data_IF_139655832779
#
_entry.id   IF_139655832779
#
_cell.length_a   1.000
_cell.length_b   1.000
_cell.length_c   1.000
_cell.angle_alpha   90.00
_cell.angle_beta   90.00
_cell.angle_gamma   90.00
#
_symmetry.space_group_name_H-M   'P 1'
#
loop_
_entity.id
_entity.type
_entity.pdbx_description
1 polymer ?
#
# COMPACT_ATOMS: atom_id res chain seq x y z
N UNK A 1 2.50 1.19 -17.05
CA UNK A 1 1.43 -0.11 -17.27
C UNK A 1 1.74 -1.19 -16.83
N UNK A 2 3.03 -1.75 -16.93
CA UNK A 2 3.35 -3.36 -16.42
C UNK A 2 3.72 -3.49 -15.42
N UNK A 3 3.51 -2.62 -14.42
CA UNK A 3 3.15 -2.98 -12.76
C UNK A 3 1.85 -3.32 -12.44
N UNK A 4 1.31 -2.06 -13.20
CA UNK A 4 -0.46 -2.59 -12.90
C UNK A 4 -1.10 -4.10 -12.84
N UNK A 5 -0.33 -4.89 -14.13
CA UNK A 5 -1.04 -5.72 -14.84
C UNK A 5 0.15 -6.95 -13.86
N UNK A 6 0.89 -6.94 -12.81
CA UNK A 6 1.92 -7.76 -12.63
C UNK A 6 1.04 -8.04 -11.05
N UNK A 7 0.36 -6.69 -10.45
CA UNK A 7 -0.43 -6.99 -8.89
C UNK A 7 -1.86 -7.22 -9.83
N UNK A 8 -2.52 -7.50 -10.96
CA UNK A 8 -3.80 -7.84 -11.40
C UNK A 8 -3.66 -9.09 -11.54
N UNK A 9 -2.42 -9.97 -12.33
CA UNK A 9 -1.89 -11.46 -11.97
C UNK A 9 -1.72 -12.22 -11.42
N UNK A 10 -1.46 -11.93 -9.97
CA UNK A 10 -0.92 -12.99 -9.10
C UNK A 10 -1.99 -13.90 -8.90
N UNK A 11 -1.28 -14.98 -8.95
CA UNK A 11 -2.36 -16.23 -8.89
C UNK A 11 -2.85 -16.06 -8.01
N UNK A 12 -2.65 -15.87 -6.76
CA UNK A 12 -3.46 -15.61 -5.07
C UNK A 12 -4.38 -14.93 -5.13
N UNK A 13 -4.62 -14.01 -6.41
CA UNK A 13 -6.01 -13.71 -5.82
C UNK A 13 -7.00 -13.83 -6.94
N UNK A 14 -8.04 -14.26 -6.14
CA UNK A 14 -9.00 -15.31 -6.21
C UNK A 14 -9.58 -14.30 -7.99
N UNK A 15 -10.55 -15.30 -8.84
CA UNK A 15 -10.84 -14.92 -9.69
C UNK A 15 -11.96 -14.45 -9.72
N UNK A 16 -13.32 -14.15 -8.25
CA UNK A 16 -14.27 -13.87 -8.18
C UNK A 16 -13.80 -12.57 -7.64
N UNK A 17 -12.48 -11.92 -7.20
CA UNK A 17 -12.39 -10.57 -6.61
C UNK A 17 -12.87 -9.29 -7.44
N UNK A 18 -13.07 -8.51 -7.12
CA UNK A 18 -13.52 -7.11 -7.45
C UNK A 18 -12.18 -6.36 -7.64
N UNK A 19 -11.89 -5.63 -8.24
CA UNK A 19 -10.77 -4.82 -8.63
C UNK A 19 -10.92 -3.23 -8.67
N UNK A 20 -10.73 -2.22 -7.76
CA UNK A 20 -11.25 -0.74 -8.51
C UNK A 20 -9.74 -0.21 -8.76
N UNK A 21 -9.35 0.47 -9.21
CA UNK A 21 -8.57 0.92 -9.93
C UNK A 21 -8.41 2.64 -9.50
N UNK A 22 -7.40 3.70 -9.20
CA UNK A 22 -7.49 4.83 -8.85
C UNK A 22 -8.92 5.15 -8.02
N UNK A 23 -8.86 4.26 -6.67
CA UNK A 23 -10.07 4.74 -6.35
C UNK A 23 -9.95 6.01 -5.49
N UNK A 24 -10.94 7.17 -5.70
CA UNK A 24 -11.08 8.49 -4.82
C UNK A 24 -11.92 7.86 -3.19
N UNK A 25 -10.90 8.18 -2.17
CA UNK A 25 -11.69 8.17 -1.13
C UNK A 25 -12.93 9.20 -1.42
N UNK A 26 -13.81 8.97 -0.29
CA UNK A 26 -14.84 9.51 -0.02
C UNK A 26 -14.86 10.71 0.74
N UNK A 27 -15.15 12.18 0.43
CA UNK A 27 -14.89 13.31 1.39
C UNK A 27 -13.06 13.63 1.74
N UNK A 28 -12.66 13.27 0.65
CA UNK A 28 -11.10 13.37 0.97
C UNK A 28 -10.29 13.34 -0.50
N UNK A 29 -9.50 13.96 -0.78
CA UNK A 29 -8.98 14.21 -2.42
C UNK A 29 -7.39 13.26 -2.83
N UNK A 30 -7.65 11.98 -1.75
CA UNK A 30 -6.63 11.43 -1.42
C UNK A 30 -7.67 10.08 -2.35
N UNK A 31 -6.64 9.09 -3.24
CA UNK A 31 -6.43 8.20 -4.57
C UNK A 31 -5.76 7.12 -4.05
N UNK A 32 -6.83 5.67 -3.49
CA UNK A 32 -5.39 4.67 -3.94
C UNK A 32 -5.43 4.15 -4.68
N UNK A 33 -4.31 3.79 -4.98
CA UNK A 33 -4.19 2.98 -7.03
C UNK A 33 -4.46 1.59 -6.97
N UNK A 34 -4.80 0.72 -5.59
CA UNK A 34 -5.80 -0.54 -6.06
C UNK A 34 -6.73 -0.65 -4.80
N UNK A 35 -7.46 -0.69 -4.73
CA UNK A 35 -8.61 -1.81 -4.24
C UNK A 35 -9.57 -3.17 -4.43
N UNK A 36 -8.59 -4.21 -4.08
CA UNK A 36 -8.67 -5.65 -4.65
C UNK A 36 -9.86 -6.49 -3.55
N UNK A 37 -11.05 -6.35 -3.88
CA UNK A 37 -12.08 -6.86 -2.99
C UNK A 37 -12.30 -8.33 -2.95
N UNK A 38 -12.52 -9.00 -1.74
CA UNK A 38 -12.55 -10.25 -1.70
C UNK A 38 -14.24 -10.41 -0.88
N UNK A 39 -14.85 -11.79 -1.30
CA UNK A 39 -15.93 -11.89 -0.31
C UNK A 39 -15.88 -13.40 -0.22
N UNK A 40 -16.11 -13.98 1.77
CA UNK A 40 -16.22 -15.14 1.80
C UNK A 40 -17.32 -15.23 1.97
N UNK A 41 -18.15 -16.32 2.62
CA UNK A 41 -19.37 -16.74 3.44
C UNK A 41 -19.94 -15.66 4.72
N UNK A 42 -18.95 -15.42 4.84
CA UNK A 42 -19.05 -14.54 6.42
C UNK A 42 -18.21 -13.09 6.86
N UNK A 43 -17.04 -12.85 5.66
CA UNK A 43 -16.69 -11.79 5.87
C UNK A 43 -16.39 -10.86 4.65
N UNK A 44 -16.23 -9.60 4.56
CA UNK A 44 -15.99 -8.83 3.31
C UNK A 44 -14.09 -8.24 3.62
N UNK A 45 -13.63 -8.43 2.58
CA UNK A 45 -12.43 -8.60 2.32
C UNK A 45 -11.46 -7.53 1.57
N UNK A 46 -11.08 -6.40 1.77
CA UNK A 46 -10.39 -5.44 0.90
C UNK A 46 -8.54 -5.12 1.27
N UNK A 47 -7.89 -5.32 -0.10
CA UNK A 47 -6.48 -5.61 -0.14
C UNK A 47 -6.31 -3.40 -0.23
N UNK A 48 -5.45 -3.15 0.19
CA UNK A 48 -5.51 -1.56 -0.19
C UNK A 48 -3.85 -1.76 -0.74
N UNK A 49 -3.70 -1.09 -2.30
CA UNK A 49 -2.29 -1.37 -2.58
C UNK A 49 -1.94 0.14 -2.82
N UNK A 50 -0.91 0.43 -2.31
CA UNK A 50 -0.32 1.67 -2.75
C UNK A 50 1.32 1.91 -3.97
N UNK A 51 1.39 1.81 -5.11
CA UNK A 51 2.13 1.71 -5.37
C UNK A 51 3.03 2.82 -5.67
N UNK A 52 4.36 2.82 -5.55
CA UNK A 52 5.36 3.55 -5.83
C UNK A 52 6.49 2.82 -6.94
N UNK A 53 7.43 3.96 -8.26
CA UNK A 53 7.78 3.72 -8.88
C UNK A 53 9.59 4.42 -8.79
N UNK A 54 9.49 4.12 -7.17
CA UNK A 54 11.00 4.82 -6.34
C UNK A 54 11.99 4.03 -6.40
N UNK A 55 13.04 4.38 -7.02
CA UNK A 55 14.27 3.60 -6.59
C UNK A 55 15.26 3.67 -6.28
N UNK A 56 15.02 4.88 -4.89
CA UNK A 56 15.85 5.31 -4.15
C UNK A 56 15.22 5.98 -3.08
N UNK A 57 15.17 5.68 -1.54
CA UNK A 57 15.04 6.06 -0.23
C UNK A 57 15.47 6.79 0.63
N UNK A 58 16.01 7.96 1.14
CA UNK A 58 16.67 8.11 2.36
C UNK A 58 16.03 8.46 3.54
N UNK A 59 16.20 8.39 4.81
CA UNK A 59 15.83 8.43 5.69
C UNK A 59 16.27 9.72 6.43
N UNK A 60 15.14 10.79 6.89
CA UNK A 60 15.06 11.60 7.36
C UNK A 60 14.87 11.80 8.60
N UNK A 61 16.22 11.94 9.63
CA UNK A 61 16.09 12.13 11.24
C UNK A 61 15.37 12.81 11.77
N UNK A 62 14.31 12.39 12.90
CA UNK A 62 13.42 13.17 13.17
C UNK A 62 12.18 13.51 12.84
N UNK A 63 12.24 12.89 11.29
CA UNK A 63 10.64 12.84 11.11
C UNK A 63 10.05 11.53 10.55
N UNK A 64 9.47 11.44 11.41
CA UNK A 64 8.21 10.41 11.51
C UNK A 64 7.49 10.04 10.35
N UNK A 65 7.56 8.91 9.53
CA UNK A 65 6.27 8.46 8.58
C UNK A 65 6.98 9.21 7.57
N UNK A 66 7.73 10.14 7.33
CA UNK A 66 8.36 10.89 5.84
C UNK A 66 9.89 10.20 5.36
N UNK A 67 9.94 10.24 4.60
CA UNK A 67 11.02 9.57 3.80
C UNK A 67 11.00 11.04 2.26
N UNK A 68 12.36 11.23 2.47
CA UNK A 68 12.76 11.45 0.95
C UNK A 68 13.59 10.65 -0.20
N UNK A 69 13.33 10.79 -1.46
CA UNK A 69 13.29 10.49 -2.40
C UNK A 69 13.27 10.90 -4.11
N UNK A 70 13.82 10.80 -5.15
CA UNK A 70 13.39 11.44 -6.23
C UNK A 70 12.70 11.11 -6.78
N UNK A 71 11.78 12.36 -7.18
CA UNK A 71 10.69 12.63 -8.07
C UNK A 71 11.30 13.53 -9.35
N UNK A 72 11.05 12.82 -10.66
CA UNK A 72 11.50 13.75 -11.75
C UNK A 72 12.89 14.24 -11.37
N UNK A 73 13.31 15.67 -11.24
CA UNK A 73 14.61 15.92 -11.43
C UNK A 73 14.68 16.87 -9.81
N UNK A 74 14.23 16.27 -9.01
CA UNK A 74 13.83 16.81 -7.67
C UNK A 74 13.87 15.67 -6.61
N UNK A 75 14.95 16.18 -5.52
CA UNK A 75 14.71 15.01 -4.26
C UNK A 75 13.13 15.90 -3.67
N UNK A 76 12.83 15.24 -3.08
CA UNK A 76 11.17 15.52 -2.53
C UNK A 76 10.97 15.31 -1.30
N UNK A 77 11.06 15.66 -0.38
CA UNK A 77 10.36 14.88 1.06
C UNK A 77 8.99 14.46 0.98
N UNK A 78 8.35 13.24 1.26
CA UNK A 78 7.18 12.88 0.54
C UNK A 78 6.97 11.60 2.29
N UNK A 79 5.56 11.09 2.34
CA UNK A 79 4.62 10.33 3.12
C UNK A 79 5.51 8.96 3.03
N UNK A 80 5.68 8.08 3.86
CA UNK A 80 6.67 6.87 3.59
C UNK A 80 5.38 5.68 3.12
N UNK A 81 5.71 4.74 2.26
CA UNK A 81 4.63 3.98 1.50
C UNK A 81 3.42 3.69 2.40
N UNK A 82 4.01 2.50 3.10
CA UNK A 82 3.33 1.83 4.54
C UNK A 82 2.42 3.24 5.05
N UNK A 83 3.37 4.35 5.50
CA UNK A 83 2.17 5.31 6.06
C UNK A 83 1.15 5.57 5.20
N UNK A 84 1.56 6.12 3.90
CA UNK A 84 0.45 5.91 3.20
C UNK A 84 -0.55 5.08 2.82
N UNK A 85 -0.56 3.99 2.66
CA UNK A 85 -1.25 2.50 2.62
C UNK A 85 -2.30 2.56 3.91
N UNK A 86 -1.20 2.46 4.53
CA UNK A 86 -2.03 2.57 6.07
C UNK A 86 -3.24 3.66 6.44
N UNK A 87 -3.02 4.85 6.26
CA UNK A 87 -3.86 5.75 5.99
C UNK A 87 -5.11 6.05 5.52
N UNK A 88 -4.94 5.06 4.33
CA UNK A 88 -5.89 4.98 3.28
C UNK A 88 -6.90 4.15 3.84
N UNK A 89 -6.61 3.06 4.98
CA UNK A 89 -7.18 1.75 5.56
C UNK A 89 -7.75 2.59 6.32
N UNK A 90 -7.25 3.12 7.71
CA UNK A 90 -7.98 3.67 8.41
C UNK A 90 -9.11 4.74 7.52
N UNK A 91 -9.06 5.76 6.80
CA UNK A 91 -10.07 6.26 6.46
C UNK A 91 -10.96 5.46 5.85
N UNK A 92 -10.70 4.70 5.09
CA UNK A 92 -11.96 3.51 4.27
C UNK A 92 -12.74 2.82 5.71
N UNK A 93 -11.82 2.43 6.41
CA UNK A 93 -12.77 2.04 7.35
C UNK A 93 -13.49 3.01 8.42
N UNK A 94 -13.32 4.23 8.63
CA UNK A 94 -14.10 5.18 9.95
C UNK A 94 -14.76 5.38 9.12
N UNK A 95 -14.80 6.46 7.40
CA UNK A 95 -16.54 5.98 6.76
C UNK A 95 -17.33 5.23 7.07
N UNK A 96 -16.62 3.53 6.86
CA UNK A 96 -17.56 2.22 6.59
C UNK A 96 -17.70 2.69 8.13
N UNK A 97 -17.58 2.47 9.15
CA UNK A 97 -17.71 2.81 10.53
C UNK A 97 -19.09 3.81 10.72
N UNK A 98 -18.42 4.58 10.09
CA UNK A 98 -19.99 5.81 10.23
C UNK A 98 -21.12 5.73 9.43
N UNK A 99 -20.95 5.06 8.24
CA UNK A 99 -22.15 4.84 7.00
C UNK A 99 -22.89 3.59 7.49
N UNK A 100 -22.30 1.86 8.02
CA UNK A 100 -22.88 0.97 8.13
C UNK A 100 -23.65 0.84 9.51
N UNK A 101 -25.39 0.41 9.36
CA UNK A 101 -26.13 -0.28 10.13
C UNK A 101 -25.72 -1.53 10.57
N UNK A 102 -25.56 -2.16 8.98
CA UNK A 102 -25.13 -3.43 9.47
C UNK A 102 -24.01 -4.18 10.01
N UNK A 103 -23.95 -4.76 10.82
CA UNK A 103 -23.18 -5.69 11.62
C UNK A 103 -22.20 -6.33 10.33
N UNK A 104 -21.61 -6.00 9.44
CA UNK A 104 -20.44 -6.50 8.02
C UNK A 104 -19.21 -6.12 9.06
N UNK A 105 -18.29 -7.13 9.13
CA UNK A 105 -16.99 -6.95 9.64
C UNK A 105 -15.96 -6.68 8.46
N UNK A 106 -15.66 -5.44 7.85
CA UNK A 106 -15.02 -5.18 6.86
C UNK A 106 -13.69 -5.03 7.47
N UNK A 107 -13.17 -6.48 6.62
CA UNK A 107 -11.09 -6.59 7.23
C UNK A 107 -10.43 -5.88 5.91
N UNK A 108 -9.55 -5.03 6.11
CA UNK A 108 -8.68 -3.96 5.49
C UNK A 108 -7.24 -4.20 5.77
N UNK A 109 -6.31 -4.86 4.74
CA UNK A 109 -5.75 -5.51 4.30
C UNK A 109 -4.31 -4.42 3.57
N UNK A 110 -3.83 -3.46 4.34
CA UNK A 110 -2.91 -2.21 3.46
C UNK A 110 -1.73 -2.71 3.13
N UNK A 111 -1.35 -2.57 2.02
CA UNK A 111 -0.20 -2.76 1.47
C UNK A 111 0.92 -1.99 0.54
N UNK A 112 2.20 -1.53 0.82
CA UNK A 112 2.82 -0.68 -0.44
C UNK A 112 4.02 -1.73 -0.92
N UNK A 113 3.94 -1.21 -2.87
CA UNK A 113 4.86 -2.06 -3.57
C UNK A 113 5.40 -1.04 -4.49
N UNK A 114 6.55 -1.20 -4.07
CA UNK A 114 7.98 -0.36 -4.58
C UNK A 114 8.75 -1.13 -5.74
N UNK A 115 7.85 -1.00 -6.81
CA UNK A 115 8.36 -1.81 -8.22
C UNK A 115 9.67 -1.48 -8.83
N UNK A 116 10.14 -0.66 -8.71
CA UNK A 116 11.84 -0.38 -9.00
C UNK A 116 13.08 -0.10 -7.83
N UNK A 117 12.53 -0.18 -6.56
CA UNK A 117 13.28 -0.14 -5.49
C UNK A 117 13.44 -1.72 -5.30
N UNK A 118 15.46 -1.55 -4.87
CA UNK A 118 16.02 -3.29 -4.81
C UNK A 118 16.39 -2.85 -3.63
N UNK A 119 16.43 -3.44 -2.30
CA UNK A 119 16.66 -3.59 -1.28
C UNK A 119 18.38 -3.96 -1.58
N UNK A 120 19.77 -3.61 -1.27
CA UNK A 120 20.85 -4.19 -1.17
C UNK A 120 21.92 -4.07 -0.41
N UNK A 121 21.26 -3.84 0.83
CA UNK A 121 21.69 -4.03 1.90
C UNK A 121 20.78 -4.60 3.26
N UNK A 122 21.07 -5.01 4.13
CA UNK A 122 20.55 -5.11 5.71
C UNK A 122 19.77 -4.02 6.61
N UNK A 123 20.60 -3.11 5.70
CA UNK A 123 20.02 -1.65 6.86
C UNK A 123 19.59 -0.88 5.62
N UNK A 124 18.32 -1.22 5.48
CA UNK A 124 17.61 -0.22 3.91
C UNK A 124 16.91 1.00 5.30
N UNK A 125 16.88 2.05 4.32
CA UNK A 125 16.09 3.14 4.63
C UNK A 125 14.81 2.88 4.69
N UNK A 126 13.93 1.89 3.76
CA UNK A 126 13.02 2.13 3.53
C UNK A 126 12.47 1.14 4.55
N UNK A 127 13.29 0.29 5.38
CA UNK A 127 12.73 -0.58 6.56
C UNK A 127 13.27 -0.33 7.92
N UNK A 128 13.63 1.16 8.24
CA UNK A 128 14.35 1.19 9.16
C UNK A 128 13.11 1.50 10.42
N UNK A 129 13.67 1.01 11.69
CA UNK A 129 13.23 0.76 12.69
C UNK A 129 11.90 2.01 13.03
N UNK A 130 12.11 3.14 12.57
CA UNK A 130 11.58 4.44 12.91
C UNK A 130 10.23 4.00 12.11
N UNK A 131 9.94 3.40 10.88
CA UNK A 131 8.72 3.08 10.22
C UNK A 131 8.17 1.77 10.64
N UNK A 132 8.74 0.91 11.44
CA UNK A 132 8.54 -0.04 11.73
C UNK A 132 7.14 -0.18 12.19
N UNK A 133 5.95 0.44 13.16
CA UNK A 133 4.86 0.45 13.10
C UNK A 133 3.80 0.47 12.24
N UNK A 134 4.53 1.68 11.47
CA UNK A 134 3.97 1.47 9.99
C UNK A 134 3.74 0.28 9.07
N UNK A 135 4.89 -0.10 8.87
CA UNK A 135 5.76 -1.41 8.21
C UNK A 135 4.65 -2.85 8.91
N UNK A 136 4.10 -2.91 10.12
CA UNK A 136 3.35 -3.80 10.97
C UNK A 136 2.01 -3.98 10.32
N UNK A 137 1.29 -2.43 10.07
CA UNK A 137 0.43 -2.71 9.52
C UNK A 137 -0.26 -2.28 8.30
N UNK A 138 1.19 -1.92 7.39
CA UNK A 138 0.91 -1.86 5.82
C UNK A 138 2.21 -2.82 5.35
N UNK A 139 2.54 -3.99 5.16
CA UNK A 139 3.72 -4.15 4.76
C UNK A 139 4.01 -3.52 3.36
N UNK A 140 5.46 -3.56 3.09
CA UNK A 140 6.22 -3.12 2.62
C UNK A 140 6.42 -3.85 1.28
N UNK A 141 6.67 -4.02 0.02
CA UNK A 141 7.19 -5.24 -1.02
C UNK A 141 7.57 -4.19 -2.09
N UNK A 142 9.40 -4.95 -2.57
CA UNK A 142 9.94 -4.14 -3.35
C UNK A 142 10.30 -5.20 -4.32
N UNK A 143 11.16 -4.95 -5.47
CA UNK A 143 11.23 -5.80 -6.64
C UNK A 143 11.97 -6.87 -6.61
N UNK A 144 11.57 -7.95 -6.54
CA UNK A 144 11.95 -9.33 -6.32
C UNK A 144 11.24 -9.81 -5.39
N UNK A 145 10.45 -9.53 -4.85
CA UNK A 145 9.83 -9.89 -3.40
C UNK A 145 8.49 -11.13 -4.25
N UNK A 146 8.17 -10.71 -5.88
CA UNK A 146 6.87 -11.78 -6.42
C UNK A 146 7.72 -12.76 -7.56
N UNK A 147 9.03 -12.40 -8.03
CA UNK A 147 9.88 -12.81 -8.70
C UNK A 147 10.15 -14.29 -8.43
N UNK A 148 9.13 -14.75 -7.70
CA UNK A 148 9.65 -16.48 -7.95
C UNK A 148 8.43 -17.17 -7.69
N UNK A 149 8.16 -17.33 -9.12
CA UNK A 149 7.28 -18.74 -9.40
C UNK A 149 7.38 -19.13 -10.70
N UNK A 150 7.95 -20.65 -11.06
CA UNK A 150 8.07 -21.66 -11.59
C UNK A 150 9.81 -21.58 -12.43
#
# INVERSE_FOLDING_TARGET
>A
MQCMYRVLMDPDIPKNSGVAIEYRIPYSPKRVDFLITGKSKEQETVVVVELKQWDKVEKIDGKEAIVKTAFRHALVETMHPSYQAWSYASLIKDYNATVQQDNIDLYLYPCAYLHNYIVNTPTDPLTDNVYQYYIDQAPVFTKGDFEISF
#
